data_IF_306597728806
#
_entry.id   IF_306597728806
#
_cell.length_a   1.000
_cell.length_b   1.000
_cell.length_c   1.000
_cell.angle_alpha   90.00
_cell.angle_beta   90.00
_cell.angle_gamma   90.00
#
_symmetry.space_group_name_H-M   'P 1'
#
loop_
_entity.id
_entity.type
_entity.pdbx_description
1 polymer ?
#
# COMPACT_ATOMS: atom_id res chain seq x y z
N UNK A 1 25.58 -3.48 1.61
CA UNK A 1 24.64 -2.51 1.78
C UNK A 1 23.32 -2.42 1.76
N UNK A 2 22.56 -2.15 2.57
CA UNK A 2 20.51 -2.68 3.00
C UNK A 2 20.36 -1.52 1.67
N UNK A 3 19.46 -1.99 1.22
CA UNK A 3 18.45 -1.46 0.04
C UNK A 3 17.96 -0.56 0.17
N UNK A 4 17.19 0.30 1.32
CA UNK A 4 16.72 1.45 2.28
C UNK A 4 17.41 2.11 3.35
N UNK A 5 18.48 2.39 3.05
CA UNK A 5 19.55 2.88 4.04
C UNK A 5 19.48 4.17 3.49
N UNK A 6 19.34 5.26 4.69
CA UNK A 6 18.55 6.72 4.43
C UNK A 6 17.61 7.05 4.51
N UNK A 7 16.50 5.91 3.82
CA UNK A 7 15.25 6.32 3.29
C UNK A 7 14.22 6.81 4.30
N UNK A 8 13.62 7.35 4.42
CA UNK A 8 12.59 8.05 5.33
C UNK A 8 10.96 7.39 4.69
N UNK A 9 10.49 6.35 5.29
CA UNK A 9 9.58 6.09 4.95
C UNK A 9 8.18 5.79 5.19
N UNK A 10 6.95 6.47 4.49
CA UNK A 10 5.46 6.25 5.62
C UNK A 10 4.80 5.23 5.06
N UNK A 11 4.15 4.01 5.45
CA UNK A 11 3.48 3.20 5.37
C UNK A 11 1.93 2.96 6.02
N UNK A 12 0.76 3.29 5.11
CA UNK A 12 -0.22 3.23 5.90
C UNK A 12 -0.98 2.14 6.24
N UNK A 13 -1.63 1.68 7.01
CA UNK A 13 -2.49 0.35 7.19
C UNK A 13 -1.06 -0.63 7.69
N UNK A 14 -0.53 -0.15 8.09
CA UNK A 14 0.71 -0.51 8.71
C UNK A 14 0.73 -1.90 10.44
N UNK A 15 -0.48 -1.46 10.70
CA UNK A 15 -0.45 -2.75 11.91
C UNK A 15 -1.11 -3.50 11.80
N UNK A 16 -1.00 -4.66 10.51
CA UNK A 16 -0.99 -5.80 10.15
C UNK A 16 -0.86 -6.13 8.69
N UNK A 17 -0.58 -7.47 8.36
CA UNK A 17 -1.13 -7.84 6.79
C UNK A 17 0.51 -7.60 6.19
N UNK A 18 -0.01 -7.21 5.29
CA UNK A 18 0.84 -6.79 4.26
C UNK A 18 1.67 -5.10 4.89
N UNK A 19 1.32 -4.38 5.30
CA UNK A 19 1.54 -3.09 6.05
C UNK A 19 2.69 -3.39 6.80
N UNK A 20 2.05 -4.02 7.96
CA UNK A 20 3.31 -5.11 8.95
C UNK A 20 4.15 -5.47 8.57
N UNK A 21 4.20 -6.61 7.39
CA UNK A 21 5.36 -6.92 6.90
C UNK A 21 6.12 -5.86 6.13
N UNK A 22 5.53 -5.29 5.25
CA UNK A 22 6.50 -3.82 4.66
C UNK A 22 7.27 -3.33 5.52
N UNK A 23 6.65 -2.92 7.07
CA UNK A 23 7.37 -1.88 8.04
C UNK A 23 8.92 -2.88 8.46
N UNK A 24 8.15 -3.79 8.82
CA UNK A 24 9.40 -4.77 9.49
C UNK A 24 10.24 -5.12 8.56
N UNK A 25 10.40 -5.57 6.91
CA UNK A 25 11.27 -5.62 6.03
C UNK A 25 12.30 -4.42 5.48
N UNK A 26 10.95 -3.12 5.61
CA UNK A 26 11.58 -1.83 5.10
C UNK A 26 12.58 -1.34 6.60
N UNK A 27 12.80 -2.04 7.72
CA UNK A 27 13.87 -1.22 8.81
C UNK A 27 14.54 -2.17 8.57
N UNK A 28 14.75 -3.62 8.43
CA UNK A 28 15.48 -4.53 8.39
C UNK A 28 16.57 -3.77 7.44
N UNK A 29 15.92 -3.57 6.14
CA UNK A 29 16.92 -2.83 4.94
C UNK A 29 17.60 -1.65 4.87
N UNK A 30 17.10 -0.84 6.20
CA UNK A 30 17.96 0.25 6.65
C UNK A 30 17.40 1.67 6.58
N UNK A 31 15.36 0.76 6.38
CA UNK A 31 14.81 2.24 6.16
C UNK A 31 14.57 3.15 7.93
N UNK A 32 14.10 4.16 8.05
CA UNK A 32 13.51 5.23 8.97
C UNK A 32 11.82 5.02 8.61
N UNK A 33 11.04 4.12 9.49
CA UNK A 33 9.96 3.63 9.23
C UNK A 33 8.66 4.89 9.97
N UNK A 34 8.09 5.58 9.56
CA UNK A 34 6.62 5.86 9.97
C UNK A 34 5.75 4.67 9.65
N UNK A 35 5.26 3.91 10.59
CA UNK A 35 3.73 3.38 10.76
C UNK A 35 2.77 4.17 11.17
N UNK A 36 1.39 3.71 10.03
CA UNK A 36 0.50 4.41 10.27
C UNK A 36 -0.99 3.58 10.04
N UNK A 37 -1.90 3.99 11.20
CA UNK A 37 -3.17 2.64 11.22
C UNK A 37 -3.78 3.48 12.26
N UNK A 38 -5.30 2.59 11.91
CA UNK A 38 -6.28 3.20 12.96
C UNK A 38 -5.58 2.15 14.55
N UNK A 39 -5.10 1.27 14.31
CA UNK A 39 -5.26 0.51 15.46
C UNK A 39 -3.92 0.68 16.13
N UNK A 40 -3.97 1.73 17.28
CA UNK A 40 -2.76 2.39 17.77
C UNK A 40 -2.30 1.14 18.57
N UNK A 41 -2.66 0.52 19.36
CA UNK A 41 -2.15 -0.52 20.64
C UNK A 41 -1.19 -1.81 19.38
N UNK A 42 -2.03 -2.27 18.23
CA UNK A 42 -0.98 -2.96 17.60
C UNK A 42 0.21 -2.37 16.67
N UNK A 43 -0.33 -0.93 16.30
CA UNK A 43 0.75 0.20 15.84
C UNK A 43 2.06 0.22 16.50
N UNK A 44 2.03 0.45 17.34
CA UNK A 44 2.62 0.76 18.47
C UNK A 44 3.64 -0.22 19.54
N UNK A 45 3.10 -1.42 19.61
CA UNK A 45 4.04 -2.74 19.86
C UNK A 45 4.53 -3.03 18.44
N UNK A 46 4.46 -3.18 17.21
CA UNK A 46 4.99 -3.47 16.05
C UNK A 46 6.51 -2.29 16.48
N UNK A 47 6.08 -0.91 16.25
CA UNK A 47 7.05 0.28 16.28
C UNK A 47 8.08 0.06 16.98
N UNK A 48 7.62 -0.53 18.50
CA UNK A 48 8.44 -0.97 19.57
C UNK A 48 9.58 -2.13 19.79
N UNK A 49 8.90 -2.97 19.00
CA UNK A 49 9.85 -3.91 18.71
C UNK A 49 10.94 -3.92 17.17
N UNK A 50 10.75 -2.97 16.39
CA UNK A 50 11.16 -2.43 15.59
C UNK A 50 12.95 -1.09 15.95
N UNK A 51 12.47 -1.42 17.10
CA UNK A 51 13.58 0.17 17.69
C UNK A 51 13.55 1.20 17.42
N UNK A 52 14.41 1.91 17.09
CA UNK A 52 14.61 3.51 17.34
C UNK A 52 14.50 4.29 15.65
N UNK A 53 14.65 3.04 14.75
CA UNK A 53 14.20 3.19 13.65
C UNK A 53 12.66 3.03 12.78
N UNK A 54 12.05 2.75 13.61
CA UNK A 54 10.36 3.10 13.29
C UNK A 54 9.91 3.71 14.30
N UNK A 55 8.50 4.10 14.32
CA UNK A 55 7.88 4.73 15.13
C UNK A 55 6.16 4.91 14.28
N UNK A 56 4.94 4.66 15.30
CA UNK A 56 4.03 4.56 15.23
C UNK A 56 3.44 6.14 15.04
N UNK A 57 2.20 6.56 14.21
CA UNK A 57 1.69 7.51 14.42
C UNK A 57 0.12 7.15 14.05
N UNK A 58 -0.82 7.39 14.71
CA UNK A 58 -2.32 6.67 14.55
C UNK A 58 -2.92 7.47 13.48
N UNK A 59 -3.35 7.58 12.61
CA UNK A 59 -3.96 8.05 11.41
C UNK A 59 -5.12 7.42 10.80
N UNK A 60 -6.23 8.31 10.34
CA UNK A 60 -7.32 7.57 9.62
C UNK A 60 -6.79 8.39 8.30
N UNK A 61 -6.31 7.68 7.48
CA UNK A 61 -6.09 7.67 6.01
C UNK A 61 -7.17 8.93 5.34
N UNK A 62 -8.79 8.44 5.51
CA UNK A 62 -9.95 9.28 4.91
C UNK A 62 -9.63 11.06 5.60
N UNK A 63 -8.79 11.59 6.45
CA UNK A 63 -8.92 12.64 7.57
C UNK A 63 -7.53 13.62 6.56
N UNK A 64 -8.02 14.83 6.19
CA UNK A 64 -7.01 15.60 5.65
C UNK A 64 -5.91 15.98 6.93
N UNK A 65 -6.30 16.50 8.04
CA UNK A 65 -5.84 16.44 9.17
C UNK A 65 -4.95 15.62 9.61
N UNK A 66 -5.14 14.14 9.61
CA UNK A 66 -4.09 13.41 9.96
C UNK A 66 -3.01 13.26 9.09
N UNK A 67 -3.51 13.15 7.71
CA UNK A 67 -2.00 13.47 6.90
C UNK A 67 -1.26 14.58 6.73
N UNK A 68 -1.34 15.63 7.54
CA UNK A 68 -0.88 16.90 7.94
C UNK A 68 0.05 16.60 9.08
N UNK A 69 -0.72 16.15 9.82
CA UNK A 69 -0.03 15.58 11.18
C UNK A 69 1.06 14.75 11.04
N UNK A 70 0.38 13.68 10.34
CA UNK A 70 1.82 12.68 10.20
C UNK A 70 2.90 13.02 9.50
N UNK A 71 2.79 14.11 8.16
CA UNK A 71 4.27 14.02 7.22
C UNK A 71 4.90 15.61 8.75
N UNK A 72 3.61 16.46 9.79
CA UNK A 72 4.94 17.20 9.98
C UNK A 72 5.53 16.07 11.05
N UNK A 73 5.35 15.53 11.83
CA UNK A 73 5.31 14.40 12.55
C UNK A 73 7.24 13.86 12.28
N UNK A 74 7.02 13.24 11.01
CA UNK A 74 7.85 12.59 10.09
C UNK A 74 8.74 13.05 10.05
N UNK A 75 8.64 14.24 9.42
CA UNK A 75 9.61 15.22 9.40
C UNK A 75 10.04 15.82 10.33
N UNK A 76 9.59 16.13 11.56
CA UNK A 76 10.50 16.21 12.70
C UNK A 76 11.54 15.56 13.03
N UNK A 77 10.73 14.42 13.37
CA UNK A 77 11.95 12.74 13.82
C UNK A 77 12.77 12.15 13.21
N UNK A 78 12.62 12.35 11.43
CA UNK A 78 13.39 11.35 10.66
C UNK A 78 13.97 12.27 9.47
N UNK A 79 13.41 13.72 9.41
CA UNK A 79 13.75 14.29 7.85
C UNK A 79 12.59 14.21 6.85
N UNK A 80 13.07 14.40 5.50
CA UNK A 80 12.16 14.97 4.61
C UNK A 80 11.87 13.04 3.77
N UNK A 81 10.71 13.05 3.55
CA UNK A 81 10.07 11.82 3.64
C UNK A 81 10.67 11.60 2.31
N UNK A 82 11.21 10.27 1.61
CA UNK A 82 11.44 9.88 0.33
C UNK A 82 10.89 8.70 -0.08
N UNK A 83 10.26 7.87 0.74
CA UNK A 83 9.33 6.92 0.29
C UNK A 83 7.84 6.38 0.77
N UNK A 84 7.08 6.51 0.24
CA UNK A 84 5.30 6.54 0.56
C UNK A 84 4.96 5.11 0.12
N UNK A 85 4.32 4.44 1.12
CA UNK A 85 3.49 3.09 0.49
C UNK A 85 1.88 3.56 1.14
N UNK A 86 1.22 3.64 0.23
CA UNK A 86 -0.10 4.01 0.20
C UNK A 86 -0.94 1.92 -0.01
N UNK A 87 -0.67 1.76 1.62
CA UNK A 87 -0.78 0.15 1.52
C UNK A 87 -2.43 0.16 2.01
N UNK A 88 -2.55 0.80 3.33
CA UNK A 88 -4.08 1.31 3.54
C UNK A 88 -5.36 0.59 3.15
N UNK A 89 -6.56 -0.36 3.29
CA UNK A 89 -7.72 -0.41 2.65
C UNK A 89 -8.40 -1.44 2.78
N UNK A 90 -9.93 -1.91 2.33
CA UNK A 90 -10.69 -2.51 2.80
C UNK A 90 -11.22 -3.38 1.49
N UNK A 91 -11.59 -4.38 1.72
CA UNK A 91 -12.35 -4.98 0.59
C UNK A 91 -14.07 -5.01 0.39
N UNK A 92 -14.56 -4.15 1.86
CA UNK A 92 -15.62 -3.77 1.68
C UNK A 92 -17.08 -4.76 1.51
N UNK A 93 -18.40 -4.80 1.49
CA UNK A 93 -19.29 -5.79 1.26
C UNK A 93 -19.01 -6.26 0.03
N UNK A 94 -18.92 -7.55 -0.23
CA UNK A 94 -19.45 -8.31 -1.33
C UNK A 94 -21.03 -8.53 -1.62
N UNK A 95 -21.36 -7.79 -2.72
CA UNK A 95 -22.69 -7.37 -3.31
C UNK A 95 -22.52 -7.38 -4.59
N UNK A 96 -23.70 -7.55 -4.80
CA UNK A 96 -24.12 -7.23 -6.65
C UNK A 96 -24.17 -5.56 -6.55
N UNK A 97 -24.57 -5.19 -8.04
CA UNK A 97 -24.40 -4.00 -8.23
C UNK A 97 -25.70 -3.04 -7.41
N UNK A 98 -26.79 -3.79 -7.59
CA UNK A 98 -28.20 -3.62 -7.29
C UNK A 98 -28.60 -3.43 -5.67
N UNK A 99 -27.53 -4.71 -4.96
CA UNK A 99 -27.54 -4.77 -3.31
C UNK A 99 -26.50 -4.09 -2.65
N UNK A 100 -25.58 -3.17 -3.08
CA UNK A 100 -24.50 -2.64 -2.85
C UNK A 100 -25.07 -0.91 -2.32
N UNK A 101 -25.36 -0.65 -0.58
CA UNK A 101 -25.60 0.51 -0.60
C UNK A 101 -24.70 1.55 -1.26
N UNK A 102 -25.13 2.92 -1.27
CA UNK A 102 -24.58 4.32 -1.79
C UNK A 102 -22.91 4.21 -0.49
N UNK A 103 -23.39 4.37 0.34
CA UNK A 103 -22.95 4.76 1.36
C UNK A 103 -21.81 3.41 1.98
N UNK A 104 -22.02 2.28 1.91
CA UNK A 104 -21.01 1.14 1.31
C UNK A 104 -19.77 1.65 0.40
N UNK A 105 -20.64 1.54 -0.40
CA UNK A 105 -19.44 2.05 -1.93
C UNK A 105 -18.71 3.32 -1.84
N UNK A 106 -19.34 4.18 -1.26
CA UNK A 106 -18.79 5.61 -1.21
C UNK A 106 -17.58 5.79 0.12
N UNK A 107 -17.84 4.63 1.15
CA UNK A 107 -16.88 4.04 2.73
C UNK A 107 -15.70 3.47 1.62
N UNK A 108 -15.70 2.74 0.84
CA UNK A 108 -14.90 1.80 -0.21
C UNK A 108 -14.08 2.75 -0.62
N UNK A 109 -14.35 3.73 -1.68
CA UNK A 109 -13.74 4.73 -2.55
C UNK A 109 -12.89 5.71 -1.51
N UNK A 110 -13.43 6.28 -0.94
CA UNK A 110 -12.73 7.20 0.43
C UNK A 110 -11.12 6.55 0.85
N UNK A 111 -11.31 5.09 1.40
CA UNK A 111 -10.41 4.53 1.96
C UNK A 111 -9.64 4.10 0.94
N UNK A 112 -9.79 3.30 -0.25
CA UNK A 112 -9.26 2.95 -0.94
C UNK A 112 -8.53 3.78 -2.17
N UNK A 113 -9.28 4.72 -2.27
CA UNK A 113 -9.14 5.49 -3.81
C UNK A 113 -8.50 6.93 -2.61
N UNK A 114 -9.49 7.77 -2.58
CA UNK A 114 -9.31 9.02 -2.02
C UNK A 114 -8.10 8.93 -1.16
N UNK A 115 -7.71 8.27 -0.28
CA UNK A 115 -6.56 8.07 0.60
C UNK A 115 -5.10 8.22 -0.21
N UNK A 116 -5.29 7.48 -1.40
CA UNK A 116 -3.65 7.37 -1.97
C UNK A 116 -3.80 8.88 -2.78
N UNK A 117 -5.03 9.42 -2.82
CA UNK A 117 -5.00 10.72 -3.46
C UNK A 117 -4.37 11.62 -2.68
N UNK A 118 -4.65 11.72 -1.30
CA UNK A 118 -4.14 12.17 0.16
C UNK A 118 -3.02 12.18 0.29
N UNK A 119 -2.26 10.92 0.37
CA UNK A 119 -0.99 10.16 0.54
C UNK A 119 0.22 11.46 -0.30
N UNK A 120 -0.06 11.22 -1.56
CA UNK A 120 0.56 11.67 -2.53
C UNK A 120 0.46 12.91 -2.32
N UNK A 121 -0.73 13.93 -2.43
CA UNK A 121 -0.84 15.35 -2.22
C UNK A 121 0.00 16.03 -0.80
N UNK A 122 0.08 15.19 0.12
CA UNK A 122 0.54 15.56 1.27
C UNK A 122 2.12 14.94 1.69
N UNK A 123 2.09 14.07 0.77
CA UNK A 123 3.83 13.88 1.09
C UNK A 123 5.05 14.28 0.20
N UNK A 124 4.24 14.74 -1.51
CA UNK A 124 5.03 14.89 -2.29
C UNK A 124 5.46 16.54 -2.18
N UNK A 125 5.22 17.40 -1.19
CA UNK A 125 6.01 18.48 -0.82
C UNK A 125 7.22 17.84 -0.46
N UNK A 126 7.26 17.15 0.42
CA UNK A 126 8.79 16.78 1.39
C UNK A 126 9.72 15.75 0.19
N UNK A 127 9.18 15.25 -0.42
CA UNK A 127 9.62 14.45 -1.82
C UNK A 127 10.32 15.28 -2.39
N UNK A 128 9.85 16.61 -2.79
CA UNK A 128 10.17 18.02 -3.24
C UNK A 128 11.64 18.33 -2.65
N UNK A 129 11.37 18.63 -1.20
CA UNK A 129 12.01 19.24 -0.34
C UNK A 129 13.43 18.58 -0.71
N UNK A 130 13.40 16.89 -0.50
CA UNK A 130 14.36 15.57 -0.37
C UNK A 130 15.12 15.18 -1.78
N UNK A 131 14.76 15.80 -2.80
CA UNK A 131 14.93 16.02 -4.11
C UNK A 131 15.13 14.81 -5.00
N UNK A 132 14.76 13.59 -4.55
CA UNK A 132 13.91 12.30 -4.87
C UNK A 132 12.96 11.71 -4.11
N UNK A 133 11.77 10.57 -5.01
CA UNK A 133 11.09 10.32 -4.49
C UNK A 133 10.08 8.94 -5.04
N UNK A 134 9.97 8.18 -4.05
CA UNK A 134 9.26 6.90 -4.20
C UNK A 134 7.90 6.53 -4.26
N UNK A 135 7.01 6.61 -4.60
CA UNK A 135 5.75 6.57 -4.43
C UNK A 135 5.30 4.71 -5.16
N UNK A 136 4.85 3.94 -3.64
CA UNK A 136 4.51 2.75 -3.98
C UNK A 136 3.04 2.40 -3.46
N UNK A 137 1.67 2.55 -4.72
CA UNK A 137 0.20 2.19 -4.55
C UNK A 137 0.13 0.97 -4.75
N UNK A 138 -0.48 0.21 -3.41
CA UNK A 138 -0.88 -0.91 -3.34
C UNK A 138 -2.57 -0.71 -3.89
N UNK A 139 -2.63 -1.80 -5.35
CA UNK A 139 -3.71 -1.81 -5.57
C UNK A 139 -4.20 -3.06 -5.54
N UNK A 140 -4.50 -4.16 -6.43
CA UNK A 140 -5.10 -5.37 -6.39
C UNK A 140 -5.00 -5.98 -7.80
N UNK A 141 -5.11 -7.55 -8.01
CA UNK A 141 -5.11 -8.36 -9.18
C UNK A 141 -6.57 -7.98 -9.64
N UNK A 142 -7.61 -7.39 -8.84
CA UNK A 142 -8.48 -6.28 -9.07
C UNK A 142 -8.84 -5.32 -9.38
N UNK A 143 -7.65 -4.69 -9.47
CA UNK A 143 -7.29 -3.64 -10.31
C UNK A 143 -6.93 -4.04 -11.77
N UNK A 144 -6.66 -4.88 -12.40
CA UNK A 144 -6.44 -5.75 -13.61
C UNK A 144 -7.43 -6.06 -14.00
N UNK A 145 -7.90 -7.46 -13.28
CA UNK A 145 -9.27 -8.07 -14.10
C UNK A 145 -10.22 -8.22 -12.92
N UNK A 146 -11.44 -8.93 -13.79
CA UNK A 146 -12.82 -8.92 -13.40
C UNK A 146 -12.55 -10.27 -12.62
N UNK A 147 -13.15 -10.33 -11.44
CA UNK A 147 -12.59 -11.79 -10.53
C UNK A 147 -14.29 -12.63 -10.60
N UNK A 148 -14.57 -13.41 -11.62
CA UNK A 148 -16.03 -14.50 -11.97
C UNK A 148 -16.42 -14.82 -10.43
N UNK A 149 -17.43 -14.68 -9.98
CA UNK A 149 -18.24 -15.15 -9.19
C UNK A 149 -17.47 -14.43 -7.87
N UNK A 150 -17.46 -13.17 -7.32
CA UNK A 150 -17.08 -12.55 -6.55
C UNK A 150 -16.72 -10.92 -6.78
N UNK A 151 -18.42 -10.63 -6.05
CA UNK A 151 -19.43 -9.13 -6.71
C UNK A 151 -18.58 -8.15 -5.86
N UNK A 152 -17.65 -8.01 -6.06
CA UNK A 152 -16.42 -6.56 -4.94
C UNK A 152 -16.52 -5.14 -5.98
N UNK A 153 -17.83 -4.91 -6.57
CA UNK A 153 -17.58 -3.38 -7.80
C UNK A 153 -17.05 -2.17 -7.04
N UNK A 154 -17.68 -1.86 -5.31
CA UNK A 154 -16.25 -0.66 -5.05
C UNK A 154 -14.64 -1.11 -5.01
N UNK A 155 -14.89 -2.25 -4.57
CA UNK A 155 -13.08 -2.55 -4.43
C UNK A 155 -12.89 -2.82 -5.81
N UNK A 156 -13.10 -3.20 -6.82
CA UNK A 156 -13.17 -3.21 -7.73
C UNK A 156 -12.37 -1.58 -8.78
N UNK A 157 -13.20 -1.14 -8.61
CA UNK A 157 -13.31 0.09 -9.14
C UNK A 157 -12.22 0.86 -8.42
N UNK A 158 -12.23 1.03 -7.13
CA UNK A 158 -11.44 1.61 -6.38
C UNK A 158 -9.68 1.59 -6.75
N UNK A 159 -9.60 0.12 -7.12
CA UNK A 159 -8.32 -0.34 -7.40
C UNK A 159 -7.50 -0.14 -8.60
N UNK A 160 -8.91 0.16 -9.73
CA UNK A 160 -8.50 0.46 -10.85
C UNK A 160 -8.02 1.99 -11.54
N UNK A 161 -8.62 2.90 -10.06
CA UNK A 161 -8.59 4.03 -9.78
C UNK A 161 -7.16 4.08 -9.78
N UNK A 162 -6.91 3.50 -8.81
CA UNK A 162 -5.29 3.57 -7.80
C UNK A 162 -4.04 3.13 -9.23
N UNK A 163 -4.60 2.61 -10.34
CA UNK A 163 -3.71 2.71 -11.42
C UNK A 163 -3.41 3.89 -11.97
N UNK A 164 -4.95 4.81 -12.37
CA UNK A 164 -4.72 6.06 -12.99
C UNK A 164 -3.96 7.02 -12.19
N UNK A 165 -3.91 7.38 -10.94
CA UNK A 165 -3.70 8.09 -9.53
C UNK A 165 -2.03 7.95 -10.09
N UNK A 166 -1.83 6.68 -10.26
CA UNK A 166 -0.17 6.19 -10.04
C UNK A 166 0.40 6.87 -11.25
N UNK A 167 -0.20 6.92 -12.64
CA UNK A 167 0.21 7.31 -13.62
C UNK A 167 0.57 8.94 -13.25
N UNK A 168 -0.56 9.27 -13.59
CA UNK A 168 -0.48 11.07 -13.28
C UNK A 168 0.33 11.56 -12.58
N UNK A 169 0.62 10.89 -11.47
CA UNK A 169 2.07 11.13 -10.13
C UNK A 169 3.05 11.15 -10.46
N UNK A 170 2.86 9.70 -11.67
CA UNK A 170 4.50 9.71 -12.22
C UNK A 170 4.78 10.74 -13.74
N UNK A 171 3.70 11.32 -14.00
CA UNK A 171 4.02 11.90 -15.39
C UNK A 171 4.12 13.26 -15.09
N UNK A 172 3.65 13.67 -13.61
CA UNK A 172 3.53 15.19 -13.15
C UNK A 172 4.86 15.40 -12.47
N UNK A 173 5.24 14.25 -11.40
CA UNK A 173 6.46 14.87 -11.03
C UNK A 173 7.92 13.58 -11.33
N UNK A 174 7.88 13.14 -12.66
CA UNK A 174 8.81 12.22 -13.16
C UNK A 174 10.49 13.19 -13.06
N UNK A 175 9.98 14.16 -13.79
CA UNK A 175 11.13 15.16 -13.63
C UNK A 175 11.89 15.78 -12.76
N UNK A 176 11.25 16.02 -11.13
CA UNK A 176 11.39 16.26 -10.32
C UNK A 176 12.21 14.77 -9.69
N UNK A 177 12.67 14.12 -10.16
CA UNK A 177 13.00 12.46 -9.73
C UNK A 177 12.01 11.92 -8.35
N UNK A 178 10.95 11.98 -8.71
CA UNK A 178 9.63 11.07 -7.87
C UNK A 178 8.76 10.38 -8.56
N UNK A 179 9.69 9.04 -8.26
CA UNK A 179 9.20 8.15 -8.79
C UNK A 179 7.11 7.47 -8.43
N UNK A 180 6.49 7.01 -9.52
CA UNK A 180 5.57 6.54 -8.67
C UNK A 180 5.15 5.22 -9.35
N UNK A 181 4.30 3.74 -8.83
CA UNK A 181 4.50 2.86 -9.38
C UNK A 181 3.11 2.13 -8.45
N UNK A 182 2.41 1.18 -9.47
CA UNK A 182 1.35 0.00 -8.58
C UNK A 182 1.97 -1.18 -8.51
N UNK A 183 1.19 -1.61 -7.11
CA UNK A 183 1.54 -2.83 -7.04
C UNK A 183 0.53 -3.89 -7.24
N UNK A 184 -0.13 -4.64 -7.66
CA UNK A 184 -0.95 -5.40 -7.91
C UNK A 184 -1.13 -7.23 -7.13
N UNK A 185 -1.36 -7.30 -6.39
CA UNK A 185 -1.19 -8.59 -5.45
C UNK A 185 -2.10 -9.43 -5.67
N UNK A 186 -1.78 -10.52 -6.21
CA UNK A 186 -3.17 -11.42 -6.04
C UNK A 186 -3.61 -12.26 -4.60
N UNK A 187 -3.82 -13.66 -4.23
CA UNK A 187 -4.27 -13.75 -2.95
C UNK A 187 -3.01 -13.85 -1.97
N UNK A 188 -3.26 -13.42 -0.94
CA UNK A 188 -1.77 -12.81 0.06
C UNK A 188 -2.74 -13.33 1.62
N UNK A 189 -1.72 -14.63 1.98
CA UNK A 189 -2.21 -14.79 3.39
C UNK A 189 -1.72 -13.47 4.17
N UNK A 190 -3.24 -12.76 4.63
CA UNK A 190 -3.29 -11.62 5.72
C UNK A 190 -4.83 -12.13 6.51
N UNK A 191 -5.19 -11.14 7.09
CA UNK A 191 -6.35 -10.99 7.85
C UNK A 191 -7.67 -10.76 6.84
N UNK A 192 -7.18 -9.53 5.98
CA UNK A 192 -8.32 -9.21 5.33
C UNK A 192 -8.65 -10.61 3.78
N UNK A 193 -7.73 -11.44 3.99
CA UNK A 193 -8.03 -12.71 2.95
C UNK A 193 -8.81 -13.70 3.90
N UNK A 194 -8.55 -13.68 5.52
CA UNK A 194 -9.18 -14.41 6.48
C UNK A 194 -11.05 -14.41 6.44
N UNK A 195 -10.64 -12.87 6.49
CA UNK A 195 -12.24 -12.13 6.42
C UNK A 195 -13.49 -12.50 5.02
N UNK A 196 -12.37 -12.37 4.19
CA UNK A 196 -13.29 -12.98 2.59
C UNK A 196 -13.32 -14.18 2.43
N UNK A 197 -12.51 -15.17 3.14
CA UNK A 197 -12.81 -16.72 2.51
C UNK A 197 -12.89 -17.45 4.21
N UNK A 198 -11.74 -18.29 4.43
CA UNK A 198 -11.78 -18.85 5.58
C UNK A 198 -10.04 -18.95 6.05
N UNK A 199 -9.79 -19.52 7.27
CA UNK A 199 -8.08 -19.50 7.66
C UNK A 199 -7.38 -20.26 6.55
N UNK A 200 -7.87 -20.76 5.49
CA UNK A 200 -7.22 -21.83 4.56
C UNK A 200 -7.22 -20.74 3.40
N UNK A 201 -8.08 -19.74 3.42
CA UNK A 201 -7.98 -18.90 2.31
C UNK A 201 -8.67 -19.32 0.98
N UNK A 202 -10.12 -20.30 1.64
CA UNK A 202 -11.22 -21.14 0.86
C UNK A 202 -10.92 -21.70 -0.49
N UNK A 203 -9.51 -22.39 -0.76
CA UNK A 203 -8.69 -22.70 -1.93
C UNK A 203 -8.22 -21.85 -2.75
N UNK A 204 -8.46 -20.49 -2.94
CA UNK A 204 -8.00 -19.40 -3.22
C UNK A 204 -6.70 -20.09 -4.01
N UNK A 205 -5.61 -20.41 -3.26
CA UNK A 205 -4.49 -20.70 -3.53
C UNK A 205 -4.49 -21.56 -5.18
N UNK A 206 -5.61 -22.25 -4.74
CA UNK A 206 -5.34 -23.58 -5.88
C UNK A 206 -5.99 -22.90 -7.68
N UNK A 207 -6.38 -21.77 -7.58
CA UNK A 207 -6.60 -21.32 -8.84
C UNK A 207 -5.90 -20.23 -9.20
N UNK A 208 -4.78 -20.61 -8.78
CA UNK A 208 -3.32 -19.41 -8.84
C UNK A 208 -2.72 -20.60 -9.98
N UNK A 209 -2.07 -20.39 -10.96
CA UNK A 209 -0.63 -21.19 -11.96
C UNK A 209 0.17 -21.73 -10.67
N UNK A 210 0.48 -21.02 -9.59
CA UNK A 210 1.90 -21.61 -8.76
C UNK A 210 0.84 -22.58 -7.84
N UNK A 211 -0.13 -22.61 -7.82
CA UNK A 211 -1.29 -23.55 -6.70
C UNK A 211 -0.67 -23.05 -4.98
N UNK A 212 -1.36 -22.14 -4.71
CA UNK A 212 -0.77 -21.15 -3.61
C UNK A 212 -1.05 -19.94 -3.33
N UNK A 213 -1.19 -19.40 -2.29
CA UNK A 213 -1.68 -17.94 -2.10
C UNK A 213 0.03 -17.89 -1.69
N UNK A 214 0.33 -16.21 -1.47
CA UNK A 214 1.96 -16.02 -1.35
C UNK A 214 1.84 -15.98 0.15
N UNK A 215 3.07 -15.33 0.83
CA UNK A 215 3.21 -14.57 1.99
C UNK A 215 3.34 -12.82 2.00
N UNK A 216 2.86 -12.56 2.90
CA UNK A 216 2.64 -10.90 2.87
C UNK A 216 4.29 -10.21 2.39
N UNK A 217 5.40 -11.44 3.05
CA UNK A 217 6.41 -11.12 2.50
C UNK A 217 7.13 -11.05 1.49
N UNK A 218 6.41 -11.87 0.67
CA UNK A 218 6.78 -11.88 -1.35
C UNK A 218 6.56 -11.04 -2.05
N UNK A 219 5.60 -9.66 -1.58
CA UNK A 219 5.11 -8.71 -1.78
C UNK A 219 5.78 -7.67 -0.99
N UNK A 220 6.22 -7.61 -0.07
CA UNK A 220 7.25 -6.65 0.55
C UNK A 220 8.32 -6.65 0.19
N UNK A 221 9.26 -7.56 -0.51
CA UNK A 221 10.73 -7.65 -1.34
C UNK A 221 10.36 -6.54 -2.59
N UNK A 222 8.84 -6.74 -3.38
CA UNK A 222 8.50 -6.30 -4.53
C UNK A 222 8.60 -4.36 -4.24
N UNK A 223 7.57 -4.41 -3.37
CA UNK A 223 7.81 -3.33 -2.57
C UNK A 223 9.22 -2.63 -2.04
N UNK A 224 9.83 -2.81 -1.66
CA UNK A 224 11.68 -2.70 -1.02
C UNK A 224 12.09 -2.16 -2.83
N UNK A 225 11.98 -3.30 -3.39
CA UNK A 225 12.81 -2.80 -4.90
C UNK A 225 12.16 -1.62 -5.10
N UNK A 226 11.09 -1.29 -5.48
CA UNK A 226 10.10 -0.16 -6.07
C UNK A 226 10.77 1.21 -4.97
N UNK A 227 11.03 1.23 -3.83
CA UNK A 227 11.62 2.17 -2.81
C UNK A 227 12.64 2.46 -2.70
N UNK A 228 13.89 1.22 -3.55
CA UNK A 228 14.90 1.36 -3.24
C UNK A 228 15.43 2.23 -4.34
N UNK A 229 16.71 2.46 -5.01
CA UNK A 229 17.68 2.56 -5.91
C UNK A 229 17.79 1.99 -7.35
N UNK A 230 17.64 0.89 -7.06
CA UNK A 230 17.73 -0.45 -8.02
C UNK A 230 16.18 -0.11 -9.13
N UNK A 231 15.22 0.47 -8.44
CA UNK A 231 14.00 0.39 -9.85
C UNK A 231 14.06 1.93 -10.18
N UNK A 232 15.11 2.39 -10.35
CA UNK A 232 15.46 4.19 -10.83
C UNK A 232 14.93 4.47 -12.22
N UNK A 233 14.90 3.35 -12.67
CA UNK A 233 14.01 4.01 -14.37
C UNK A 233 13.03 3.20 -14.22
N UNK A 234 11.76 2.70 -13.54
CA UNK A 234 10.48 2.75 -13.17
C UNK A 234 9.84 3.31 -12.46
N UNK A 235 8.93 4.30 -13.44
CA UNK A 235 7.71 5.22 -12.83
C UNK A 235 6.61 4.64 -13.65
N UNK A 236 5.29 4.82 -13.08
CA UNK A 236 3.87 4.68 -14.22
C UNK A 236 3.90 3.40 -14.41
N UNK A 237 4.13 2.33 -13.71
CA UNK A 237 4.06 1.10 -13.87
C UNK A 237 3.70 0.25 -12.88
N UNK A 238 3.00 -0.91 -13.55
CA UNK A 238 2.02 -1.57 -12.96
C UNK A 238 2.47 -3.01 -12.62
N UNK A 239 2.67 -3.40 -11.38
CA UNK A 239 3.49 -4.87 -11.10
C UNK A 239 2.99 -6.05 -10.62
N UNK A 240 2.79 -6.79 -11.39
CA UNK A 240 1.78 -7.70 -11.14
C UNK A 240 2.11 -8.45 -10.23
N UNK A 241 1.90 -9.05 -8.94
CA UNK A 241 2.24 -10.35 -8.30
C UNK A 241 1.45 -11.27 -7.91
N UNK A 242 0.55 -12.14 -8.08
CA UNK A 242 -0.50 -12.82 -8.13
C UNK A 242 -0.38 -14.33 -8.76
N UNK A 243 1.05 -14.82 -8.98
CA UNK A 243 0.84 -16.48 -9.26
C UNK A 243 0.70 -16.77 -9.98
N UNK A 244 0.74 -15.90 -11.79
CA UNK A 244 -0.12 -15.99 -12.52
C UNK A 244 -1.92 -16.43 -12.87
N UNK A 245 -2.43 -15.38 -11.54
CA UNK A 245 -3.81 -15.17 -12.15
C UNK A 245 -4.17 -14.88 -12.76
N UNK A 246 -3.79 -13.53 -13.49
CA UNK A 246 -4.64 -12.55 -13.97
C UNK A 246 -4.29 -13.03 -15.87
N UNK A 247 -3.62 -14.19 -16.09
CA UNK A 247 -3.30 -14.48 -17.07
C UNK A 247 -3.75 -15.86 -17.83
N UNK A 248 -4.73 -16.36 -16.77
CA UNK A 248 -5.38 -17.45 -17.33
C UNK A 248 -6.75 -17.10 -18.25
#
# INVERSE_FOLDING_TARGET
MKRLEGKVAIITGASQGMGESHAREFVKEGAKVVLTDLNEERGSKIASELGENAVFIKQDVTKIEDWQRVVAETESKFGPINVLVNNAGILGPIKTITEISEADYLKVIEINQNSVFYGMKYTIPSMLKAGIGSIVNISSVAGIVAIPGYPSLAYMGSKFAVRGLTKAAAVEYGKNNIRANSVHPGYIKTPMMVEATDEDGGGAGDSTPLARMADAKEVSNLVIFLASDESSFLTGTEQIIDGGMSIQ
#
